data_IF_114457417127
#
_entry.id   IF_114457417127
#
_cell.length_a   1.000
_cell.length_b   1.000
_cell.length_c   1.000
_cell.angle_alpha   90.00
_cell.angle_beta   90.00
_cell.angle_gamma   90.00
#
_symmetry.space_group_name_H-M   'P 1'
#
loop_
_entity.id
_entity.type
_entity.pdbx_description
1 polymer ?
#
# COMPACT_ATOMS: atom_id res chain seq x y z
N UNK A 1 6.66 -40.76 -60.97
CA UNK A 1 7.11 -41.83 -60.36
C UNK A 1 7.24 -41.58 -58.73
N UNK A 2 6.44 -42.38 -58.22
CA UNK A 2 6.04 -44.02 -58.23
C UNK A 2 6.49 -44.24 -57.95
N UNK A 3 7.11 -45.37 -56.73
CA UNK A 3 5.97 -46.21 -56.21
C UNK A 3 6.41 -46.09 -54.80
N UNK A 4 6.44 -46.21 -53.65
CA UNK A 4 5.15 -47.28 -53.08
C UNK A 4 5.86 -48.75 -53.47
N UNK A 5 5.80 -49.62 -52.24
CA UNK A 5 4.28 -50.35 -51.32
C UNK A 5 4.26 -51.15 -50.38
N UNK A 6 3.58 -50.97 -49.61
CA UNK A 6 3.01 -52.21 -48.68
C UNK A 6 3.38 -52.99 -47.44
N UNK A 7 2.98 -53.01 -46.62
CA UNK A 7 1.81 -54.00 -45.76
C UNK A 7 2.16 -53.90 -44.23
N UNK A 8 1.54 -54.08 -43.30
CA UNK A 8 0.03 -54.09 -43.61
C UNK A 8 -1.04 -54.76 -42.06
N UNK A 9 -2.63 -54.24 -42.08
CA UNK A 9 -3.33 -54.86 -41.41
C UNK A 9 -3.11 -54.25 -39.53
N UNK A 10 -4.24 -54.70 -39.04
CA UNK A 10 -6.15 -53.99 -39.50
C UNK A 10 -6.75 -53.22 -38.00
N UNK A 11 -7.59 -53.39 -38.50
CA UNK A 11 -8.74 -52.63 -37.59
C UNK A 11 -10.22 -53.53 -37.60
N UNK A 12 -10.17 -53.28 -36.67
CA UNK A 12 -11.88 -53.02 -36.69
C UNK A 12 -12.53 -51.56 -36.14
N UNK A 13 -13.55 -51.61 -35.96
CA UNK A 13 -14.16 -49.92 -36.65
C UNK A 13 -15.55 -50.24 -35.87
N UNK A 14 -16.36 -48.91 -35.71
CA UNK A 14 -18.01 -47.94 -35.64
C UNK A 14 -18.39 -48.53 -34.15
N UNK A 15 -18.95 -47.87 -33.78
CA UNK A 15 -20.61 -46.88 -33.67
C UNK A 15 -20.61 -45.84 -33.35
N UNK A 16 -21.20 -44.77 -33.93
CA UNK A 16 -21.62 -43.77 -33.45
C UNK A 16 -23.25 -43.99 -31.88
N UNK A 17 -23.09 -42.97 -31.03
CA UNK A 17 -24.73 -42.49 -30.95
C UNK A 17 -24.48 -40.86 -30.24
N UNK A 18 -25.73 -39.85 -30.87
CA UNK A 18 -26.34 -39.20 -30.17
C UNK A 18 -27.14 -38.98 -29.61
N UNK A 19 -27.27 -38.36 -28.27
CA UNK A 19 -28.63 -37.92 -27.46
C UNK A 19 -28.60 -37.23 -26.83
N UNK A 20 -29.26 -35.82 -27.14
CA UNK A 20 -29.47 -34.51 -26.70
C UNK A 20 -30.55 -35.08 -25.83
N UNK A 21 -30.92 -34.42 -24.50
CA UNK A 21 -31.71 -33.86 -23.82
C UNK A 21 -31.28 -32.65 -22.58
N UNK A 22 -32.79 -31.97 -23.14
CA UNK A 22 -32.59 -30.67 -22.12
C UNK A 22 -33.80 -31.00 -21.20
N UNK A 23 -33.35 -30.56 -20.42
CA UNK A 23 -34.44 -30.54 -19.19
C UNK A 23 -34.34 -29.77 -18.44
N UNK A 24 -35.43 -28.67 -18.23
CA UNK A 24 -35.40 -27.30 -17.77
C UNK A 24 -36.71 -27.75 -16.81
N UNK A 25 -36.03 -26.91 -15.35
CA UNK A 25 -37.22 -27.65 -14.08
C UNK A 25 -36.62 -26.24 -13.22
N UNK A 26 -37.45 -25.23 -12.85
CA UNK A 26 -37.45 -24.35 -11.92
C UNK A 26 -38.40 -24.79 -11.06
N UNK A 27 -38.36 -24.97 -9.68
CA UNK A 27 -39.39 -23.58 -9.10
C UNK A 27 -38.77 -23.59 -7.61
N UNK A 28 -39.18 -22.73 -7.47
CA UNK A 28 -39.05 -21.87 -5.67
C UNK A 28 -40.18 -22.73 -4.31
N UNK A 29 -39.76 -23.08 -3.61
CA UNK A 29 -40.62 -23.68 -2.43
C UNK A 29 -40.80 -22.80 -1.31
N UNK A 30 -41.62 -22.28 -0.96
CA UNK A 30 -41.54 -21.36 0.08
C UNK A 30 -42.24 -22.64 1.28
N UNK A 31 -41.48 -23.30 2.45
CA UNK A 31 -42.74 -23.58 2.96
C UNK A 31 -42.92 -22.66 4.61
N UNK A 32 -43.84 -22.09 4.40
CA UNK A 32 -44.81 -21.70 5.74
C UNK A 32 -45.21 -23.00 6.71
N UNK A 33 -44.83 -22.69 7.86
CA UNK A 33 -45.93 -23.62 9.27
C UNK A 33 -45.78 -21.55 10.31
N UNK A 34 -47.52 -21.63 10.69
CA UNK A 34 -47.45 -20.47 11.54
C UNK A 34 -47.82 -21.37 12.75
N UNK A 35 -47.02 -21.17 14.07
CA UNK A 35 -47.97 -21.40 15.06
C UNK A 35 -47.79 -19.79 15.81
N UNK A 36 -48.83 -19.32 16.04
CA UNK A 36 -48.84 -18.15 16.92
C UNK A 36 -49.36 -18.45 18.47
N UNK A 37 -48.23 -18.04 19.25
CA UNK A 37 -49.56 -17.73 20.81
C UNK A 37 -48.86 -16.70 21.50
N UNK A 38 -49.43 -15.50 22.54
CA UNK A 38 -49.45 -14.31 22.71
C UNK A 38 -49.41 -13.66 24.17
N UNK A 39 -48.84 -12.92 24.61
CA UNK A 39 -48.88 -12.45 25.65
C UNK A 39 -47.82 -13.36 27.18
N UNK A 40 -47.32 -12.25 27.84
CA UNK A 40 -47.39 -10.94 28.00
C UNK A 40 -45.80 -10.57 28.71
N UNK A 41 -45.62 -9.38 28.95
CA UNK A 41 -44.60 -8.29 29.66
C UNK A 41 -43.19 -8.65 29.55
N UNK A 42 -42.38 -7.31 29.40
CA UNK A 42 -41.10 -6.45 29.89
C UNK A 42 -40.02 -7.30 29.37
N UNK A 43 -39.02 -5.86 29.20
CA UNK A 43 -37.74 -5.47 29.27
C UNK A 43 -36.68 -5.61 27.85
N UNK A 44 -36.35 -4.42 27.22
CA UNK A 44 -35.12 -3.91 27.61
C UNK A 44 -34.56 -3.95 25.68
N UNK A 45 -35.06 -2.91 24.51
CA UNK A 45 -33.75 -2.21 23.94
C UNK A 45 -33.10 -3.10 22.64
N UNK A 46 -33.84 -2.15 21.72
CA UNK A 46 -33.43 -1.88 20.29
C UNK A 46 -31.91 -1.34 20.80
N UNK A 47 -30.88 -2.02 19.40
CA UNK A 47 -29.50 -1.85 19.81
C UNK A 47 -28.73 -1.36 18.00
N UNK A 48 -28.79 0.14 17.84
CA UNK A 48 -27.79 0.68 16.77
C UNK A 48 -26.61 -0.32 16.50
N UNK A 49 -26.48 -0.63 15.28
CA UNK A 49 -24.90 -1.02 14.75
C UNK A 49 -24.74 -1.40 13.11
N UNK A 50 -24.36 0.17 12.92
CA UNK A 50 -23.73 0.10 11.47
C UNK A 50 -22.79 1.74 11.11
N UNK A 51 -22.22 2.62 11.89
CA UNK A 51 -21.91 3.70 11.69
C UNK A 51 -20.03 3.03 11.59
N UNK A 52 -19.38 2.28 11.95
CA UNK A 52 -17.87 2.32 12.38
C UNK A 52 -17.51 1.52 10.78
N UNK A 53 -18.29 0.53 10.54
CA UNK A 53 -17.67 -0.06 9.40
C UNK A 53 -17.89 0.63 7.84
N UNK A 54 -18.49 1.86 7.85
CA UNK A 54 -18.56 2.83 6.75
C UNK A 54 -17.59 4.03 7.17
N UNK A 55 -17.54 4.67 8.06
CA UNK A 55 -16.98 5.25 8.16
C UNK A 55 -15.32 5.38 8.40
N UNK A 56 -14.56 3.77 8.77
CA UNK A 56 -13.75 3.09 8.88
C UNK A 56 -13.11 2.77 6.79
N UNK A 57 -14.40 2.49 6.06
CA UNK A 57 -13.92 2.52 4.77
C UNK A 57 -13.94 3.53 3.68
N UNK A 58 -14.70 4.41 4.11
CA UNK A 58 -14.36 6.03 3.81
C UNK A 58 -13.23 6.53 4.42
N UNK A 59 -12.34 6.02 5.26
CA UNK A 59 -11.44 7.04 5.93
C UNK A 59 -10.20 6.31 4.88
N UNK A 60 -10.59 5.02 4.94
CA UNK A 60 -9.30 3.95 3.76
C UNK A 60 -9.40 4.37 2.74
N UNK A 61 -10.05 4.75 2.01
CA UNK A 61 -10.62 4.99 0.52
C UNK A 61 -9.81 6.68 0.39
N UNK A 62 -10.11 7.87 1.40
CA UNK A 62 -9.05 8.93 1.43
C UNK A 62 -8.12 8.44 1.50
N UNK A 63 -7.29 8.15 2.40
CA UNK A 63 -5.75 7.54 3.06
C UNK A 63 -5.24 7.77 1.25
N UNK A 64 -5.87 6.21 0.92
CA UNK A 64 -5.40 5.82 -0.23
C UNK A 64 -4.95 6.52 -1.61
N UNK A 65 -6.40 7.05 -1.90
CA UNK A 65 -6.21 8.50 -2.48
C UNK A 65 -5.40 9.62 -2.90
N UNK A 66 -5.28 9.87 -1.24
CA UNK A 66 -4.07 10.92 -0.77
C UNK A 66 -2.80 10.34 -1.13
N UNK A 67 -2.27 9.00 -0.79
CA UNK A 67 -1.27 8.52 -0.96
C UNK A 67 -0.81 9.03 -2.89
N UNK A 68 -2.34 8.24 -3.55
CA UNK A 68 -1.82 8.03 -4.81
C UNK A 68 -1.24 9.53 -5.46
N UNK A 69 -2.12 10.80 -5.29
CA UNK A 69 -1.82 12.20 -5.26
C UNK A 69 -0.44 12.68 -4.97
N UNK A 70 -0.39 12.39 -4.07
CA UNK A 70 0.99 12.89 -3.04
C UNK A 70 2.23 12.21 -4.04
N UNK A 71 2.42 10.71 -4.18
CA UNK A 71 3.17 10.18 -5.10
C UNK A 71 3.26 10.48 -6.53
N UNK A 72 2.27 10.88 -7.08
CA UNK A 72 1.55 11.22 -8.27
C UNK A 72 2.76 13.05 -8.81
N UNK A 73 2.48 13.60 -7.20
CA UNK A 73 3.74 14.75 -7.37
C UNK A 73 5.09 14.61 -7.62
N UNK A 74 5.07 14.01 -6.26
CA UNK A 74 6.80 13.47 -6.27
C UNK A 74 7.16 12.50 -7.82
N UNK A 75 6.53 11.57 -8.39
CA UNK A 75 6.84 11.42 -9.92
C UNK A 75 7.23 12.42 -10.33
N UNK A 76 6.88 13.43 -11.01
CA UNK A 76 6.31 14.98 -11.99
C UNK A 76 7.54 15.89 -11.21
N UNK A 77 8.11 15.67 -9.98
CA UNK A 77 8.99 16.22 -9.49
C UNK A 77 8.26 17.72 -8.70
N UNK A 78 6.71 17.76 -8.56
CA UNK A 78 5.84 18.05 -8.23
C UNK A 78 6.38 18.74 -6.66
N UNK A 79 7.05 18.91 -6.33
CA UNK A 79 7.90 19.29 -4.82
C UNK A 79 6.85 20.02 -3.94
N UNK A 80 6.69 21.45 -4.51
CA UNK A 80 5.66 22.58 -3.77
C UNK A 80 4.19 22.34 -3.43
N UNK A 81 3.89 21.68 -4.55
CA UNK A 81 2.24 20.68 -3.98
C UNK A 81 2.99 19.81 -2.31
N UNK A 82 3.62 19.27 -2.57
CA UNK A 82 3.85 18.69 -0.78
C UNK A 82 3.68 19.46 0.19
N UNK A 83 4.09 20.34 0.49
CA UNK A 83 4.13 21.55 0.87
C UNK A 83 2.52 22.07 1.75
N UNK A 84 1.35 21.76 1.33
CA UNK A 84 -0.24 21.60 1.45
C UNK A 84 -0.26 20.63 2.55
N UNK A 85 0.20 19.38 2.00
CA UNK A 85 0.14 18.20 3.18
C UNK A 85 1.25 18.02 4.40
N UNK A 86 1.87 19.03 4.51
CA UNK A 86 2.51 19.04 5.44
C UNK A 86 2.02 19.47 7.05
N UNK A 87 1.84 18.63 8.10
CA UNK A 87 0.97 19.26 9.22
C UNK A 87 2.16 20.19 9.94
N UNK A 88 0.51 21.35 10.21
CA UNK A 88 1.07 22.61 10.19
C UNK A 88 1.55 23.03 11.28
N UNK A 89 1.53 21.69 12.71
CA UNK A 89 1.88 21.92 13.97
C UNK A 89 3.15 20.93 14.22
N UNK A 90 3.14 20.00 13.89
CA UNK A 90 4.48 19.03 13.88
C UNK A 90 5.33 18.96 12.34
N UNK A 91 4.90 19.51 11.54
CA UNK A 91 5.84 19.17 10.20
C UNK A 91 5.93 17.87 9.78
N UNK A 92 6.77 17.41 8.99
CA UNK A 92 7.09 16.26 7.82
C UNK A 92 8.20 16.15 8.05
N UNK A 93 8.97 15.14 9.08
CA UNK A 93 9.91 13.65 9.45
C UNK A 93 10.33 12.87 7.93
N UNK A 94 11.44 13.04 7.63
CA UNK A 94 12.05 12.13 6.42
C UNK A 94 13.02 11.47 7.35
N UNK A 95 12.80 9.70 6.78
CA UNK A 95 14.23 8.96 7.13
C UNK A 95 14.70 8.12 5.89
N UNK A 96 15.75 8.46 6.12
CA UNK A 96 16.29 7.15 4.87
C UNK A 96 15.90 5.51 5.19
N UNK A 97 15.60 5.68 5.72
CA UNK A 97 15.55 3.72 6.58
C UNK A 97 14.49 3.27 7.76
N UNK A 98 14.15 2.12 7.53
CA UNK A 98 12.69 1.58 8.35
C UNK A 98 12.65 2.19 9.55
N UNK A 99 13.76 2.29 10.29
CA UNK A 99 14.14 3.03 11.67
C UNK A 99 13.87 4.64 11.70
N UNK A 100 13.05 5.10 12.34
CA UNK A 100 13.19 6.33 12.78
C UNK A 100 13.79 6.65 13.49
N UNK A 101 14.66 7.40 13.68
CA UNK A 101 15.57 8.17 14.58
C UNK A 101 15.23 10.05 14.64
N UNK A 102 14.31 9.88 15.78
CA UNK A 102 13.34 11.43 16.24
C UNK A 102 14.82 12.55 16.76
N UNK A 103 15.79 12.06 16.71
CA UNK A 103 16.84 12.60 17.05
C UNK A 103 18.21 13.38 15.21
N UNK A 104 17.82 12.78 15.00
CA UNK A 104 18.86 12.71 13.95
C UNK A 104 18.22 13.17 12.45
N UNK A 105 16.97 12.58 12.13
CA UNK A 105 15.71 12.52 11.33
C UNK A 105 15.76 13.98 10.92
N UNK A 106 15.62 14.30 9.51
CA UNK A 106 14.89 15.95 9.03
C UNK A 106 13.67 15.96 9.23
N UNK A 107 13.32 16.61 10.12
CA UNK A 107 12.22 17.50 10.38
C UNK A 107 11.88 19.01 9.77
N UNK A 108 11.01 19.25 9.19
CA UNK A 108 10.39 20.47 8.23
C UNK A 108 9.13 21.05 8.31
N UNK A 109 8.94 22.25 8.56
CA UNK A 109 8.04 23.11 8.88
C UNK A 109 7.46 23.37 6.95
N UNK A 110 6.15 23.49 6.50
CA UNK A 110 6.17 24.09 5.86
C UNK A 110 7.18 24.99 4.98
N UNK A 111 7.46 25.94 6.17
CA UNK A 111 8.38 27.46 5.09
C UNK A 111 9.96 27.02 5.40
N UNK A 112 10.27 25.69 6.04
CA UNK A 112 11.42 25.36 5.96
C UNK A 112 11.87 24.07 4.87
N UNK A 113 10.58 23.54 4.34
CA UNK A 113 10.88 22.73 3.37
C UNK A 113 10.63 23.91 2.10
N UNK A 114 9.92 24.45 1.92
CA UNK A 114 10.08 25.52 0.84
C UNK A 114 11.02 26.26 0.31
N UNK A 115 11.55 26.81 1.30
CA UNK A 115 12.96 27.47 1.23
C UNK A 115 14.08 26.55 1.31
N UNK A 116 14.09 25.05 1.95
CA UNK A 116 14.85 24.06 1.69
C UNK A 116 14.94 23.63 0.17
N UNK A 117 13.33 23.47 -0.74
CA UNK A 117 13.40 23.02 -1.57
C UNK A 117 14.29 24.11 -2.86
N UNK A 118 14.30 25.35 -2.54
CA UNK A 118 14.24 26.52 -3.65
C UNK A 118 16.06 26.90 -3.35
N UNK A 119 16.61 25.97 -2.39
CA UNK A 119 18.24 26.53 -2.20
C UNK A 119 19.27 24.74 -2.79
N UNK A 120 20.13 25.32 -3.18
CA UNK A 120 21.48 24.17 -3.78
C UNK A 120 22.19 23.76 -2.20
N UNK A 121 21.84 24.09 -1.29
CA UNK A 121 22.71 23.75 -0.33
C UNK A 121 22.09 21.91 0.28
N UNK A 122 23.14 21.52 0.62
CA UNK A 122 22.89 20.30 0.93
C UNK A 122 22.99 19.89 2.96
N UNK A 123 22.33 19.03 2.85
CA UNK A 123 21.98 18.71 4.59
C UNK A 123 21.90 17.12 4.89
N UNK A 124 22.79 16.90 5.98
CA UNK A 124 22.87 15.88 6.42
C UNK A 124 21.71 14.51 6.58
N UNK A 125 21.18 14.08 6.37
CA UNK A 125 20.25 13.31 6.22
C UNK A 125 20.40 11.90 6.41
N UNK A 126 21.39 11.58 7.27
CA UNK A 126 21.60 10.45 8.12
C UNK A 126 23.27 9.65 7.34
N UNK A 127 23.42 8.95 7.65
CA UNK A 127 24.80 8.08 7.39
C UNK A 127 23.81 6.49 6.48
N UNK A 128 24.89 5.85 5.30
CA UNK A 128 24.09 4.89 4.65
C UNK A 128 24.77 3.71 5.27
N UNK A 129 23.68 2.59 5.24
CA UNK A 129 23.76 1.63 5.73
C UNK A 129 24.56 0.92 5.69
N UNK A 130 25.36 -0.34 6.18
CA UNK A 130 26.75 -0.88 5.77
C UNK A 130 28.09 0.34 5.55
N UNK A 131 28.31 0.74 5.00
CA UNK A 131 29.71 1.75 4.85
C UNK A 131 29.52 3.02 5.88
N UNK A 132 28.27 3.80 6.46
CA UNK A 132 28.37 4.23 7.31
C UNK A 132 28.67 5.61 6.71
N UNK A 133 28.99 6.02 5.85
CA UNK A 133 28.98 7.40 5.16
C UNK A 133 28.17 8.40 5.17
N UNK A 134 28.18 9.75 5.17
CA UNK A 134 26.91 10.45 5.71
C UNK A 134 26.61 10.68 3.99
N UNK A 135 24.75 10.70 4.27
CA UNK A 135 24.37 11.15 3.55
C UNK A 135 24.28 12.75 3.21
N UNK A 136 24.80 13.08 2.32
CA UNK A 136 24.91 14.56 2.03
C UNK A 136 24.06 14.73 1.09
N UNK A 137 22.76 15.28 1.16
CA UNK A 137 22.39 15.75 -0.29
C UNK A 137 21.39 16.82 0.02
N UNK A 138 21.10 17.70 -0.79
CA UNK A 138 20.02 18.52 -1.27
C UNK A 138 18.63 17.79 -1.42
N UNK A 139 17.58 18.84 -0.75
CA UNK A 139 16.13 18.29 -0.88
C UNK A 139 15.93 17.50 -1.97
N UNK A 140 16.43 18.04 -3.36
CA UNK A 140 15.81 17.46 -4.66
C UNK A 140 16.30 15.65 -4.78
N UNK A 141 18.16 15.82 -4.48
CA UNK A 141 18.38 14.43 -4.72
C UNK A 141 18.18 13.59 -3.80
N UNK A 142 17.21 14.12 -2.12
CA UNK A 142 17.41 13.29 -1.27
C UNK A 142 15.78 12.44 -1.85
N UNK A 143 14.67 13.55 -2.21
CA UNK A 143 13.42 12.59 -3.31
C UNK A 143 14.27 11.40 -4.43
N UNK A 144 15.20 12.04 -4.76
CA UNK A 144 15.50 10.60 -5.96
C UNK A 144 16.15 9.53 -5.43
N UNK A 145 16.88 10.14 -4.25
CA UNK A 145 17.62 8.51 -3.62
C UNK A 145 16.71 7.46 -2.96
N UNK A 146 15.36 8.32 -1.96
CA UNK A 146 15.19 7.67 -0.90
C UNK A 146 13.66 7.86 -0.86
N UNK A 147 12.77 8.94 -1.85
CA UNK A 147 11.61 8.81 -1.73
C UNK A 147 10.79 8.63 -3.00
N UNK A 148 11.40 8.47 -4.12
CA UNK A 148 11.41 7.81 -5.44
C UNK A 148 12.04 6.95 -6.48
N UNK A 149 13.16 6.23 -5.83
CA UNK A 149 14.10 5.52 -6.16
C UNK A 149 13.37 4.34 -7.07
N UNK A 150 12.12 4.21 -6.77
CA UNK A 150 11.25 3.21 -7.59
C UNK A 150 9.85 4.16 -8.03
N UNK A 151 9.37 3.54 -8.64
CA UNK A 151 7.47 3.72 -9.29
C UNK A 151 6.63 3.78 -7.93
N UNK A 152 6.82 4.01 -6.48
CA UNK A 152 5.95 3.90 -5.76
C UNK A 152 4.65 4.80 -6.11
N UNK A 153 4.37 5.62 -7.14
CA UNK A 153 2.88 5.50 -7.58
C UNK A 153 1.88 3.91 -8.16
N UNK A 154 3.16 3.49 -8.72
CA UNK A 154 2.66 2.07 -8.98
C UNK A 154 2.91 0.91 -8.32
N UNK A 155 2.75 0.28 -6.95
CA UNK A 155 3.61 -0.32 -6.93
C UNK A 155 3.21 -1.57 -6.86
N UNK A 156 3.38 -2.99 -6.27
CA UNK A 156 3.38 -4.01 -6.48
C UNK A 156 1.92 -4.47 -5.33
N UNK A 157 2.44 -4.33 -3.73
CA UNK A 157 1.11 -3.60 -3.18
C UNK A 157 1.21 -2.65 -2.02
N UNK A 158 -0.10 -1.95 -2.05
CA UNK A 158 0.04 -0.80 -1.80
C UNK A 158 -1.74 -1.30 -0.53
N UNK A 159 -0.65 -0.48 0.75
CA UNK A 159 -1.15 -1.09 2.15
C UNK A 159 -1.21 0.28 2.85
N UNK A 160 -2.49 -0.17 3.63
CA UNK A 160 -3.04 0.97 4.96
C UNK A 160 -2.88 0.06 6.27
N UNK A 161 -2.66 0.89 7.06
CA UNK A 161 -1.99 0.08 8.81
C UNK A 161 -1.70 -1.40 9.14
N UNK A 162 -0.89 -1.27 8.19
CA UNK A 162 -0.26 -2.76 7.80
C UNK A 162 1.22 -2.39 7.31
N UNK A 163 2.46 -3.43 8.30
CA UNK A 163 3.40 -3.37 7.54
C UNK A 163 3.83 -4.43 6.10
N UNK A 164 3.94 -4.38 5.28
CA UNK A 164 4.31 -5.56 3.83
C UNK A 164 6.00 -5.64 3.92
N UNK A 165 6.58 -5.08 4.06
CA UNK A 165 8.10 -5.31 4.29
C UNK A 165 8.43 -6.34 5.09
N UNK A 166 9.38 -6.93 4.76
CA UNK A 166 10.15 -8.08 5.49
C UNK A 166 11.65 -8.23 5.70
N UNK A 167 12.21 -8.77 6.84
CA UNK A 167 13.59 -8.82 6.63
C UNK A 167 13.62 -7.92 7.98
N UNK A 168 15.12 -7.67 7.93
CA UNK A 168 16.00 -7.28 8.73
C UNK A 168 15.87 -5.72 9.49
N UNK A 169 14.69 -5.23 8.86
CA UNK A 169 14.39 -3.60 9.44
C UNK A 169 13.60 -3.49 10.23
N UNK A 170 14.43 -2.96 11.64
CA UNK A 170 13.68 -2.51 12.92
C UNK A 170 12.54 -1.32 13.25
N UNK A 171 11.77 -1.95 12.05
CA UNK A 171 10.31 -0.91 12.57
C UNK A 171 9.55 -0.29 13.64
N UNK A 172 10.06 0.95 14.16
CA UNK A 172 9.36 1.20 15.16
C UNK A 172 8.04 2.63 14.25
N UNK A 173 7.64 2.52 13.60
CA UNK A 173 6.70 3.56 13.43
C UNK A 173 5.62 3.87 14.07
N UNK A 174 5.05 2.49 15.00
CA UNK A 174 3.72 2.93 15.85
C UNK A 174 3.93 3.29 16.97
N UNK A 175 5.52 3.18 17.36
CA UNK A 175 5.64 3.72 18.57
C UNK A 175 6.07 5.38 18.36
N UNK A 176 6.91 5.75 17.55
CA UNK A 176 7.15 7.25 16.81
C UNK A 176 5.81 8.16 16.61
N UNK A 177 4.89 7.33 15.81
CA UNK A 177 3.90 7.67 15.70
C UNK A 177 2.36 7.13 16.09
N UNK A 178 2.05 7.11 17.63
CA UNK A 178 0.96 6.66 18.13
C UNK A 178 0.06 7.39 17.31
N UNK A 179 -1.49 6.71 16.83
CA UNK A 179 -2.61 6.65 16.86
C UNK A 179 -2.90 7.32 15.46
N UNK A 180 -1.57 7.52 14.46
CA UNK A 180 -0.91 7.69 13.42
C UNK A 180 -1.77 6.71 12.23
N UNK A 181 -2.27 6.92 11.05
CA UNK A 181 -2.36 6.02 9.74
C UNK A 181 -1.41 6.04 9.27
N UNK A 182 -0.79 4.88 8.16
CA UNK A 182 0.19 5.31 7.31
C UNK A 182 -0.16 4.12 5.94
N UNK A 183 0.14 4.59 5.32
CA UNK A 183 0.47 3.59 4.01
C UNK A 183 1.88 2.89 4.07
N UNK A 184 1.94 2.07 2.93
CA UNK A 184 3.07 0.85 2.65
C UNK A 184 2.82 1.22 0.93
N UNK A 185 4.08 1.47 0.11
CA UNK A 185 4.10 0.91 -1.27
C UNK A 185 5.28 0.21 -1.42
N UNK A 186 5.05 -0.94 -1.63
CA UNK A 186 6.22 -2.02 -1.62
C UNK A 186 6.25 -2.89 -3.03
N UNK A 187 7.37 -2.86 -3.24
CA UNK A 187 8.11 -3.99 -4.66
C UNK A 187 9.15 -4.92 -3.57
N UNK A 188 8.61 -6.22 -3.95
CA UNK A 188 9.42 -7.74 -3.88
C UNK A 188 10.73 -7.80 -3.91
N UNK A 189 10.95 -7.07 -5.15
CA UNK A 189 12.16 -7.48 -5.69
C UNK A 189 12.32 -7.35 -7.37
N UNK A 190 13.51 -6.84 -8.01
CA UNK A 190 13.68 -6.35 -9.27
C UNK A 190 14.06 -7.33 -9.98
N UNK A 191 15.33 -7.80 -9.73
CA UNK A 191 16.32 -8.76 -10.22
C UNK A 191 16.09 -10.21 -9.58
N UNK A 192 15.99 -11.37 -10.15
CA UNK A 192 15.86 -12.35 -9.39
C UNK A 192 17.14 -13.07 -9.10
N UNK A 193 18.40 -11.98 -9.44
CA UNK A 193 19.75 -12.75 -8.78
C UNK A 193 19.91 -11.99 -7.56
N UNK A 194 18.97 -11.14 -6.89
CA UNK A 194 19.22 -10.94 -5.68
C UNK A 194 18.49 -11.67 -4.85
N UNK A 195 17.47 -12.39 -5.61
CA UNK A 195 16.42 -13.39 -4.68
C UNK A 195 15.59 -12.60 -3.44
N UNK A 196 15.18 -11.59 -3.62
CA UNK A 196 14.28 -10.62 -2.85
C UNK A 196 15.05 -9.43 -2.40
N UNK A 197 16.48 -9.95 -1.99
CA UNK A 197 17.48 -8.81 -0.95
C UNK A 197 17.52 -7.52 -2.05
N UNK A 198 16.43 -6.67 -2.72
CA UNK A 198 16.52 -5.85 -3.33
C UNK A 198 15.07 -5.13 -3.39
N UNK A 199 14.43 -5.70 -2.45
CA UNK A 199 13.21 -4.95 -1.99
C UNK A 199 13.20 -3.91 -1.61
N UNK A 200 11.89 -3.54 -1.81
CA UNK A 200 11.98 -1.44 -1.58
C UNK A 200 10.33 -1.48 -1.01
N UNK A 201 10.78 -0.11 -0.18
CA UNK A 201 9.29 0.11 0.46
C UNK A 201 9.18 1.61 0.56
N UNK A 202 7.99 2.40 0.73
CA UNK A 202 8.59 3.62 1.13
C UNK A 202 6.50 3.89 1.61
N UNK A 203 7.12 4.19 3.03
CA UNK A 203 5.75 4.47 4.21
C UNK A 203 5.27 5.61 4.33
N UNK A 204 4.31 6.85 3.74
CA UNK A 204 3.63 7.55 3.99
C UNK A 204 2.33 7.76 5.33
N UNK A 205 3.36 8.26 6.41
CA UNK A 205 2.65 8.72 7.58
C UNK A 205 1.83 10.06 7.99
N UNK A 206 0.54 9.73 8.02
CA UNK A 206 -0.81 10.46 8.30
C UNK A 206 -1.38 10.82 9.75
N UNK A 207 -1.77 12.00 10.13
CA UNK A 207 -2.44 12.66 11.05
C UNK A 207 -3.24 13.08 10.73
N UNK A 208 -4.65 12.62 11.46
CA UNK A 208 -5.78 13.48 11.06
C UNK A 208 -5.75 14.96 12.45
N UNK A 209 -5.53 16.14 11.72
CA UNK A 209 -6.03 17.86 12.23
C UNK A 209 -7.19 18.55 11.38
N UNK A 210 -7.72 19.03 12.79
CA UNK A 210 -8.92 20.03 12.21
C UNK A 210 -9.99 19.82 11.02
N UNK A 211 -10.12 18.10 10.56
CA UNK A 211 -11.21 18.17 9.51
C UNK A 211 -10.33 16.95 8.26
N UNK A 212 -8.87 17.20 8.25
CA UNK A 212 -8.42 16.36 7.26
C UNK A 212 -6.88 15.68 8.04
N UNK A 213 -6.75 15.09 6.31
CA UNK A 213 -5.53 14.51 7.04
C UNK A 213 -4.06 14.97 6.10
N UNK A 214 -2.98 15.21 7.49
CA UNK A 214 -1.62 15.73 6.67
C UNK A 214 -0.42 14.77 6.90
N UNK A 215 0.61 14.81 6.58
CA UNK A 215 1.59 13.72 6.20
C UNK A 215 2.78 14.55 7.66
N UNK A 216 3.14 13.75 8.57
CA UNK A 216 3.85 13.86 9.60
C UNK A 216 4.97 12.96 9.00
N UNK A 217 4.71 12.38 8.18
CA UNK A 217 6.43 11.31 7.74
C UNK A 217 6.15 10.52 6.54
N UNK A 218 7.71 10.47 6.00
CA UNK A 218 7.98 10.02 4.74
C UNK A 218 9.60 9.15 5.13
N UNK A 219 8.91 7.86 5.41
CA UNK A 219 9.61 6.92 5.72
C UNK A 219 10.13 6.13 4.47
N UNK A 220 11.65 5.79 3.94
CA UNK A 220 12.11 4.62 3.15
C UNK A 220 12.07 4.01 3.77
N UNK A 221 12.29 2.61 3.25
CA UNK A 221 12.67 1.18 3.58
C UNK A 221 13.65 0.27 2.70
N UNK A 222 14.25 -0.49 2.65
CA UNK A 222 14.77 -1.48 2.08
C UNK A 222 15.68 -2.47 2.79
N UNK A 223 16.26 -3.18 1.75
CA UNK A 223 17.09 -4.59 2.07
C UNK A 223 18.19 -3.51 1.98
N UNK A 224 19.13 -4.03 3.51
CA UNK A 224 20.69 -3.01 3.64
C UNK A 224 21.57 -4.54 4.01
N UNK A 225 22.53 -4.10 4.41
CA UNK A 225 23.57 -5.41 4.49
C UNK A 225 24.50 -4.98 6.01
#
# INVERSE_FOLDING_TARGET
>A
MRWQIINAAGRPVITFALLAILVYACNNEKSKKNVEENLDSTVTENSTGNGDTVAVKVSDTVLLGLTADILLHIERGEYQQLADYIHPLEGLRFSPYGYIDTTRDQLFTKEKFLSTLSSPSKILWGYYDGSGDPIRLTLREYFRKFVYDVKFARPENLSLNKTVSSGNSLNNLQHIYPGCSFTESYFSGFEKKYEGMDWRSLKLVYKFYEGQYYLVGIIHDQWTI
#
